data_IF_147457340080
#
_entry.id   IF_147457340080
#
_cell.length_a   1.000
_cell.length_b   1.000
_cell.length_c   1.000
_cell.angle_alpha   90.00
_cell.angle_beta   90.00
_cell.angle_gamma   90.00
#
_symmetry.space_group_name_H-M   'P 1'
#
loop_
_entity.id
_entity.type
_entity.pdbx_description
1 polymer ?
#
# COMPACT_ATOMS: atom_id res chain seq x y z
N UNK A 1 78.02 -37.91 57.07
CA UNK A 1 76.91 -38.58 57.12
C UNK A 1 75.32 -37.40 57.42
N UNK A 2 75.81 -36.35 56.92
CA UNK A 2 74.30 -35.38 57.00
C UNK A 2 73.30 -35.52 55.86
N UNK A 3 74.13 -35.68 54.91
CA UNK A 3 73.37 -35.80 53.25
C UNK A 3 72.22 -37.05 52.93
N UNK A 4 72.45 -37.92 53.90
CA UNK A 4 71.57 -39.07 53.47
C UNK A 4 70.16 -38.40 54.02
N UNK A 5 69.53 -38.20 55.32
CA UNK A 5 68.42 -37.96 55.84
C UNK A 5 67.81 -36.57 55.16
N UNK A 6 68.51 -35.75 54.63
CA UNK A 6 67.73 -34.52 53.95
C UNK A 6 67.17 -35.24 52.48
N UNK A 7 67.96 -36.19 51.83
CA UNK A 7 67.51 -36.68 50.96
C UNK A 7 66.10 -38.20 50.75
N UNK A 8 66.31 -38.41 51.77
CA UNK A 8 64.99 -39.08 52.30
C UNK A 8 63.74 -38.21 52.56
N UNK A 9 63.69 -37.33 52.97
CA UNK A 9 63.20 -36.24 54.22
C UNK A 9 62.07 -35.72 52.29
N UNK A 10 62.84 -35.02 51.53
CA UNK A 10 62.94 -34.34 50.02
C UNK A 10 62.01 -35.30 49.20
N UNK A 11 62.56 -36.61 49.23
CA UNK A 11 61.57 -37.59 48.57
C UNK A 11 60.18 -37.88 48.87
N UNK A 12 60.26 -38.21 50.26
CA UNK A 12 59.02 -38.44 51.03
C UNK A 12 57.95 -37.31 50.43
N UNK A 13 58.47 -35.64 50.58
CA UNK A 13 57.49 -34.84 50.60
C UNK A 13 57.02 -34.48 49.21
N UNK A 14 58.08 -34.38 48.42
CA UNK A 14 57.39 -34.63 46.52
C UNK A 14 56.81 -36.01 46.79
N UNK A 15 56.75 -37.08 47.00
CA UNK A 15 56.02 -38.27 47.23
C UNK A 15 54.41 -38.30 47.11
N UNK A 16 54.48 -37.53 48.16
CA UNK A 16 53.41 -36.88 49.28
C UNK A 16 52.20 -35.49 48.20
N UNK A 17 53.53 -34.72 47.54
CA UNK A 17 52.49 -33.80 46.56
C UNK A 17 52.31 -34.53 45.53
N UNK A 18 53.13 -35.87 44.60
CA UNK A 18 51.88 -36.74 43.80
C UNK A 18 50.36 -36.98 44.01
N UNK A 19 50.15 -37.82 45.23
CA UNK A 19 48.96 -38.45 45.62
C UNK A 19 47.95 -37.38 46.17
N UNK A 20 47.59 -35.71 46.05
CA UNK A 20 47.13 -34.68 45.97
C UNK A 20 46.27 -34.43 44.93
N UNK A 21 45.86 -35.24 43.78
CA UNK A 21 45.32 -34.89 42.56
C UNK A 21 44.31 -36.19 42.57
N UNK A 22 43.31 -36.78 43.66
CA UNK A 22 42.37 -37.13 43.41
C UNK A 22 41.09 -36.34 42.45
N UNK A 23 41.23 -37.40 41.15
CA UNK A 23 39.97 -36.87 40.26
C UNK A 23 39.08 -36.65 41.10
N UNK A 24 38.16 -35.17 40.64
CA UNK A 24 37.01 -34.93 41.48
C UNK A 24 36.15 -36.58 41.08
N UNK A 25 34.98 -36.50 41.71
CA UNK A 25 34.26 -37.81 41.40
C UNK A 25 33.54 -37.49 40.10
N UNK A 26 33.69 -38.60 39.42
CA UNK A 26 33.35 -38.65 38.16
C UNK A 26 31.85 -38.76 38.16
N UNK A 27 30.73 -38.35 37.38
CA UNK A 27 29.37 -38.69 36.69
C UNK A 27 29.02 -39.80 37.61
N UNK A 28 28.76 -40.34 39.03
CA UNK A 28 28.34 -41.39 39.09
C UNK A 28 27.15 -42.30 38.77
N UNK A 29 26.80 -43.17 39.56
CA UNK A 29 26.27 -44.57 38.51
C UNK A 29 24.56 -43.28 38.23
N UNK A 30 24.19 -43.00 39.44
CA UNK A 30 22.98 -42.50 39.50
C UNK A 30 22.97 -41.52 38.77
N UNK A 31 23.69 -40.52 38.46
CA UNK A 31 23.77 -39.38 37.87
C UNK A 31 23.80 -40.00 36.25
N UNK A 32 23.69 -40.89 35.65
CA UNK A 32 23.78 -41.32 34.30
C UNK A 32 22.38 -41.95 34.36
N UNK A 33 21.77 -42.16 35.40
CA UNK A 33 20.46 -43.03 35.41
C UNK A 33 19.41 -41.62 35.80
N UNK A 34 19.92 -40.60 36.11
CA UNK A 34 19.05 -39.74 36.25
C UNK A 34 19.04 -38.86 34.73
N UNK A 35 19.96 -38.80 34.25
CA UNK A 35 20.18 -38.62 32.60
C UNK A 35 19.39 -39.29 31.32
N UNK A 36 19.47 -40.63 31.47
CA UNK A 36 18.77 -41.01 30.93
C UNK A 36 17.08 -40.80 31.21
N UNK A 37 16.95 -41.07 32.33
CA UNK A 37 15.10 -40.12 32.85
C UNK A 37 15.18 -38.83 31.88
N UNK A 38 15.55 -37.96 32.12
CA UNK A 38 15.72 -36.54 31.41
C UNK A 38 15.60 -36.52 29.97
N UNK A 39 16.19 -37.62 29.02
CA UNK A 39 16.67 -37.53 28.14
C UNK A 39 14.91 -38.28 27.53
N UNK A 40 14.31 -39.33 28.52
CA UNK A 40 13.23 -39.73 28.27
C UNK A 40 12.34 -38.62 28.43
N UNK A 41 12.49 -38.02 29.40
CA UNK A 41 11.76 -36.95 29.41
C UNK A 41 11.37 -35.82 28.44
N UNK A 42 12.23 -35.77 27.84
CA UNK A 42 12.94 -34.70 26.62
C UNK A 42 12.29 -35.02 25.74
N UNK A 43 12.46 -36.42 25.19
CA UNK A 43 11.80 -36.92 23.78
C UNK A 43 10.53 -37.08 23.98
N UNK A 44 9.76 -37.46 24.55
CA UNK A 44 8.31 -37.34 25.16
C UNK A 44 7.81 -36.02 25.03
N UNK A 45 8.31 -34.94 25.40
CA UNK A 45 8.03 -33.68 25.91
C UNK A 45 8.54 -33.16 24.47
N UNK A 46 9.58 -33.33 23.71
CA UNK A 46 9.65 -33.01 21.89
C UNK A 46 8.30 -33.48 21.51
N UNK A 47 8.23 -34.90 21.51
CA UNK A 47 6.62 -35.56 20.55
C UNK A 47 5.46 -34.70 21.04
N UNK A 48 5.32 -34.49 22.32
CA UNK A 48 3.98 -33.50 22.27
C UNK A 48 4.01 -31.81 21.91
N UNK A 49 5.69 -31.94 21.91
CA UNK A 49 5.57 -30.44 21.25
C UNK A 49 5.07 -30.06 20.15
N UNK A 50 5.89 -30.78 19.49
CA UNK A 50 5.89 -31.36 17.73
C UNK A 50 4.13 -31.53 17.57
N UNK A 51 3.39 -32.52 17.95
CA UNK A 51 1.98 -32.35 18.07
C UNK A 51 1.35 -31.10 18.15
N UNK A 52 1.73 -30.58 18.72
CA UNK A 52 1.12 -29.34 19.55
C UNK A 52 1.19 -28.29 18.18
N UNK A 53 2.46 -27.66 18.16
CA UNK A 53 2.52 -26.95 16.68
C UNK A 53 2.21 -27.61 15.59
N UNK A 54 2.16 -28.50 15.35
CA UNK A 54 1.69 -28.90 13.85
C UNK A 54 -0.28 -29.02 13.99
N UNK A 55 -0.88 -29.19 14.73
CA UNK A 55 -2.14 -28.47 15.33
C UNK A 55 -2.31 -26.95 15.06
N UNK A 56 -1.47 -26.07 15.61
CA UNK A 56 -1.49 -24.70 15.33
C UNK A 56 -1.07 -24.22 14.37
N UNK A 57 0.06 -24.68 13.66
CA UNK A 57 0.38 -24.86 12.44
C UNK A 57 -1.05 -24.78 11.24
N UNK A 58 -1.68 -26.06 11.33
CA UNK A 58 -2.81 -26.27 10.71
C UNK A 58 -4.10 -25.30 11.00
N UNK A 59 -4.20 -24.99 11.91
CA UNK A 59 -5.03 -23.34 12.75
C UNK A 59 -4.88 -22.48 12.19
N UNK A 60 -3.68 -22.06 11.81
CA UNK A 60 -2.88 -20.66 11.09
C UNK A 60 -3.00 -20.51 9.53
N UNK A 61 -3.02 -21.64 9.18
CA UNK A 61 -3.11 -21.96 7.75
C UNK A 61 -4.72 -22.04 7.53
N UNK A 62 -5.78 -22.53 7.92
CA UNK A 62 -7.05 -22.57 7.24
C UNK A 62 -7.66 -20.62 8.14
N UNK A 63 -7.18 -20.30 9.01
CA UNK A 63 -7.54 -18.92 9.79
C UNK A 63 -7.06 -17.68 8.37
N UNK A 64 -5.58 -18.23 7.71
CA UNK A 64 -4.89 -17.18 6.86
C UNK A 64 -5.73 -18.08 5.58
N UNK A 65 -6.25 -18.94 5.48
CA UNK A 65 -6.78 -19.00 4.16
C UNK A 65 -8.70 -18.32 4.30
N UNK A 66 -8.86 -18.52 5.15
CA UNK A 66 -10.23 -17.91 5.45
C UNK A 66 -10.58 -16.27 5.08
N UNK A 67 -9.37 -16.04 6.37
CA UNK A 67 -9.35 -14.96 5.99
C UNK A 67 -8.96 -13.79 4.34
N UNK A 68 -7.90 -14.78 3.83
CA UNK A 68 -7.84 -14.47 2.34
C UNK A 68 -8.71 -14.71 1.47
N UNK A 69 -10.14 -15.64 1.63
CA UNK A 69 -11.12 -15.39 0.72
C UNK A 69 -12.07 -14.35 0.99
N UNK A 70 -12.37 -13.76 2.41
CA UNK A 70 -12.87 -12.71 3.06
C UNK A 70 -12.33 -11.07 2.46
N UNK A 71 -11.22 -11.35 2.53
CA UNK A 71 -10.55 -10.14 1.48
C UNK A 71 -10.39 -10.23 -0.14
N UNK A 72 -10.55 -11.05 -0.22
CA UNK A 72 -10.41 -11.20 -1.86
C UNK A 72 -12.51 -10.69 -2.04
N UNK A 73 -13.87 -11.43 -1.22
CA UNK A 73 -14.69 -10.66 -1.16
C UNK A 73 -14.77 -9.27 -0.98
N UNK A 74 -14.31 -8.79 -0.28
CA UNK A 74 -14.05 -7.18 -0.27
C UNK A 74 -13.31 -6.52 -1.20
N UNK A 75 -12.69 -6.77 -1.62
CA UNK A 75 -11.90 -6.20 -3.43
C UNK A 75 -12.70 -6.42 -4.11
N UNK A 76 -13.68 -7.56 -4.34
CA UNK A 76 -14.50 -7.46 -5.63
C UNK A 76 -15.35 -6.70 -5.01
N UNK A 77 -16.12 -6.75 -4.19
CA UNK A 77 -16.68 -5.85 -3.72
C UNK A 77 -16.23 -4.19 -4.01
N UNK A 78 -14.83 -3.72 -3.77
CA UNK A 78 -14.88 -2.67 -3.54
C UNK A 78 -14.49 -2.15 -5.12
N UNK A 79 -13.81 -3.76 -6.02
CA UNK A 79 -13.86 -3.03 -7.48
C UNK A 79 -15.06 -2.81 -8.11
N UNK A 80 -16.63 -3.18 -7.83
CA UNK A 80 -17.69 -3.10 -8.27
C UNK A 80 -18.18 -1.92 -7.97
N UNK A 81 -17.99 -1.36 -6.73
CA UNK A 81 -18.00 0.13 -6.09
C UNK A 81 -17.43 1.22 -7.16
N UNK A 82 -16.28 0.81 -7.18
CA UNK A 82 -15.52 1.89 -8.13
C UNK A 82 -15.41 1.83 -9.53
N UNK A 83 -16.16 0.80 -10.44
CA UNK A 83 -16.72 0.81 -11.05
C UNK A 83 -17.78 1.52 -11.70
N UNK A 84 -18.72 1.63 -10.88
CA UNK A 84 -20.28 2.18 -10.58
C UNK A 84 -19.86 3.91 -10.30
N UNK A 85 -18.78 3.90 -9.24
CA UNK A 85 -18.55 5.26 -9.17
C UNK A 85 -17.50 5.80 -10.91
N UNK A 86 -17.03 5.35 -10.95
CA UNK A 86 -16.02 5.72 -12.66
C UNK A 86 -17.04 5.64 -13.31
N UNK A 87 -17.91 4.74 -13.73
CA UNK A 87 -19.23 4.68 -14.80
C UNK A 87 -19.84 6.19 -14.90
N UNK A 88 -20.39 6.88 -13.25
CA UNK A 88 -21.02 7.77 -12.52
C UNK A 88 -20.45 9.28 -13.30
N UNK A 89 -19.04 9.08 -12.79
CA UNK A 89 -17.90 9.92 -13.38
C UNK A 89 -17.89 10.38 -14.72
N UNK A 90 -17.79 9.04 -15.78
CA UNK A 90 -17.31 9.44 -16.85
C UNK A 90 -19.27 9.72 -17.26
N UNK A 91 -20.41 9.66 -16.91
CA UNK A 91 -21.61 9.98 -17.67
C UNK A 91 -21.41 11.39 -17.55
N UNK A 92 -21.25 11.86 -16.36
CA UNK A 92 -21.22 13.32 -15.71
C UNK A 92 -20.12 13.94 -16.83
N UNK A 93 -18.92 13.35 -17.08
CA UNK A 93 -17.63 14.81 -17.89
C UNK A 93 -18.36 14.25 -18.76
N UNK A 94 -19.14 13.08 -19.19
CA UNK A 94 -19.44 12.84 -21.31
C UNK A 94 -20.36 14.00 -21.47
N UNK A 95 -21.40 14.20 -20.33
CA UNK A 95 -22.85 15.20 -20.73
C UNK A 95 -22.13 16.62 -20.15
N UNK A 96 -21.69 16.85 -19.82
CA UNK A 96 -20.79 18.23 -19.88
C UNK A 96 -20.06 18.83 -21.06
N UNK A 97 -19.27 17.70 -21.68
CA UNK A 97 -18.74 17.86 -22.75
C UNK A 97 -19.81 17.61 -24.04
N UNK A 98 -21.04 17.52 -23.88
CA UNK A 98 -22.22 17.36 -24.68
C UNK A 98 -22.72 18.74 -24.79
N UNK A 99 -23.06 18.87 -23.62
CA UNK A 99 -23.39 20.38 -23.28
C UNK A 99 -23.45 21.55 -24.03
N UNK A 100 -21.79 21.46 -23.60
CA UNK A 100 -21.30 22.65 -24.27
C UNK A 100 -21.36 23.12 -25.69
N UNK A 101 -21.46 21.79 -26.47
CA UNK A 101 -21.16 22.02 -27.71
C UNK A 101 -22.67 21.93 -27.97
N UNK A 102 -23.74 21.21 -27.53
CA UNK A 102 -25.22 22.08 -28.24
C UNK A 102 -25.69 22.68 -27.87
N UNK A 103 -25.72 23.37 -26.57
CA UNK A 103 -26.34 24.85 -26.03
C UNK A 103 -26.18 25.95 -27.00
N UNK A 104 -24.58 26.38 -27.23
CA UNK A 104 -24.05 27.13 -27.94
C UNK A 104 -24.82 27.35 -29.41
N UNK A 105 -24.78 26.40 -29.83
CA UNK A 105 -25.92 26.73 -31.24
C UNK A 105 -27.08 27.22 -31.33
N UNK A 106 -27.79 26.34 -30.01
CA UNK A 106 -29.22 26.78 -30.14
C UNK A 106 -29.44 28.16 -30.03
N UNK A 107 -28.81 28.61 -28.71
CA UNK A 107 -28.57 30.48 -28.28
C UNK A 107 -27.92 30.86 -29.69
N UNK A 108 -27.58 30.82 -30.60
CA UNK A 108 -26.91 31.51 -32.20
C UNK A 108 -27.65 31.40 -32.90
N UNK A 109 -28.59 30.40 -32.99
CA UNK A 109 -29.77 30.13 -33.94
C UNK A 109 -30.74 31.36 -33.70
N UNK A 110 -31.45 30.68 -32.34
CA UNK A 110 -32.48 32.17 -31.80
C UNK A 110 -32.04 32.99 -31.78
N UNK A 111 -31.11 33.94 -31.33
CA UNK A 111 -30.33 35.06 -31.35
C UNK A 111 -30.67 35.35 -32.67
N UNK A 112 -29.61 35.39 -33.60
CA UNK A 112 -29.60 35.05 -35.24
C UNK A 112 -31.27 35.87 -35.97
N UNK A 113 -31.64 34.61 -35.72
CA UNK A 113 -33.52 35.00 -36.39
C UNK A 113 -34.08 36.20 -35.09
N UNK A 114 -34.48 36.08 -33.65
CA UNK A 114 -34.54 37.39 -33.34
C UNK A 114 -34.32 38.68 -33.48
N UNK A 115 -32.78 38.89 -34.01
CA UNK A 115 -32.23 39.71 -34.60
C UNK A 115 -32.92 40.34 -36.19
N UNK A 116 -32.89 39.09 -36.71
CA UNK A 116 -33.51 39.26 -38.27
C UNK A 116 -35.00 39.70 -38.07
N UNK A 117 -35.66 38.67 -37.44
CA UNK A 117 -37.16 39.44 -37.67
C UNK A 117 -37.92 40.82 -36.91
N UNK A 118 -36.83 40.92 -35.77
CA UNK A 118 -37.03 42.63 -35.11
C UNK A 118 -37.02 43.96 -36.09
N UNK A 119 -36.23 43.10 -37.52
CA UNK A 119 -35.53 44.09 -38.51
C UNK A 119 -34.37 45.03 -37.49
N UNK A 120 -34.51 44.91 -36.43
CA UNK A 120 -33.26 45.62 -35.66
C UNK A 120 -31.65 45.31 -36.33
N UNK A 121 -31.23 44.61 -37.19
CA UNK A 121 -30.22 44.23 -37.71
C UNK A 121 -30.58 46.12 -39.08
N UNK A 122 -31.55 45.64 -39.42
CA UNK A 122 -31.56 47.08 -40.76
C UNK A 122 -31.69 48.10 -39.89
N UNK A 123 -32.15 48.80 -38.70
CA UNK A 123 -32.48 49.47 -38.04
C UNK A 123 -31.59 50.07 -37.66
N UNK A 124 -30.39 49.33 -36.92
CA UNK A 124 -28.92 49.24 -36.78
C UNK A 124 -28.20 49.83 -37.85
N UNK A 125 -28.13 49.45 -38.93
CA UNK A 125 -27.48 50.03 -40.26
C UNK A 125 -28.29 51.38 -40.81
N UNK A 126 -29.11 51.31 -40.65
CA UNK A 126 -30.01 52.59 -41.20
C UNK A 126 -29.34 53.89 -40.09
N UNK A 127 -29.57 53.65 -38.95
CA UNK A 127 -28.51 54.50 -37.59
C UNK A 127 -26.92 55.17 -38.05
N UNK A 128 -26.39 53.30 -38.21
CA UNK A 128 -25.22 53.41 -38.50
C UNK A 128 -24.44 54.21 -39.88
N UNK A 129 -25.55 54.25 -40.81
CA UNK A 129 -25.33 55.12 -42.27
C UNK A 129 -25.82 56.72 -41.91
N UNK A 130 -26.82 56.92 -41.33
CA UNK A 130 -26.87 58.01 -40.81
C UNK A 130 -25.47 58.94 -39.69
N UNK A 131 -25.21 58.24 -39.11
CA UNK A 131 -24.53 58.64 -38.20
C UNK A 131 -23.35 58.48 -39.00
N UNK A 132 -22.87 57.85 -40.28
CA UNK A 132 -21.75 57.83 -41.06
C UNK A 132 -21.93 59.03 -42.02
N UNK A 133 -23.12 59.32 -42.38
CA UNK A 133 -23.22 60.71 -43.03
C UNK A 133 -22.74 62.02 -42.25
N UNK A 134 -22.82 61.78 -41.10
CA UNK A 134 -22.65 62.57 -40.29
C UNK A 134 -20.79 63.05 -39.88
N UNK A 135 -19.97 61.77 -39.91
CA UNK A 135 -18.66 61.32 -38.77
C UNK A 135 -17.85 60.70 -40.02
N UNK A 136 -16.75 61.37 -40.42
CA UNK A 136 -15.86 60.46 -41.35
C UNK A 136 -15.08 59.54 -41.51
N UNK A 137 -14.79 59.03 -40.08
CA UNK A 137 -14.58 57.92 -39.18
C UNK A 137 -15.61 56.88 -40.00
N UNK A 138 -16.38 57.02 -39.42
CA UNK A 138 -17.55 55.97 -39.45
C UNK A 138 -17.60 55.38 -41.17
N UNK A 139 -18.34 56.38 -41.84
CA UNK A 139 -17.89 55.89 -43.30
C UNK A 139 -16.89 55.32 -43.93
N UNK A 140 -15.76 55.80 -43.28
CA UNK A 140 -14.70 54.89 -43.78
C UNK A 140 -14.16 53.31 -43.09
N UNK A 141 -15.10 53.43 -42.17
CA UNK A 141 -15.43 51.99 -41.11
C UNK A 141 -16.41 50.79 -42.22
N UNK A 142 -17.62 51.31 -42.42
CA UNK A 142 -18.53 50.84 -43.28
C UNK A 142 -17.66 50.81 -44.40
N UNK A 143 -17.31 51.38 -45.50
CA UNK A 143 -16.40 50.72 -46.61
C UNK A 143 -15.84 49.79 -46.65
N UNK A 144 -14.97 50.22 -45.15
CA UNK A 144 -14.28 48.71 -45.69
C UNK A 144 -14.69 47.39 -44.84
N UNK A 145 -15.99 47.68 -44.68
CA UNK A 145 -16.25 46.02 -44.33
C UNK A 145 -17.43 45.77 -45.34
N UNK A 146 -17.59 46.37 -46.42
CA UNK A 146 -18.31 46.31 -47.77
C UNK A 146 -19.98 46.79 -47.74
N UNK A 147 -19.83 47.43 -46.36
CA UNK A 147 -21.31 47.28 -45.98
C UNK A 147 -22.21 48.85 -46.62
N UNK A 148 -21.78 48.92 -47.71
CA UNK A 148 -22.48 50.70 -48.50
C UNK A 148 -22.16 50.29 -49.66
#
# INVERSE_FOLDING_TARGET
>A
MRWGIAGCVTALLLGMASLGWAQGPGFAQEDRDRLIRLEARLQVFMEQVDKRFEQVDKRFVELREDMNKRFEELMTFMWILAGIFTALTVAVIGFAYWDRRTIIQRAKLETIEELEERGKLRALLEVMRAVAAKDSNMAEALRRFNLL
#
